data_IF_248105499698
#
_entry.id   IF_248105499698
#
_cell.length_a   1.000
_cell.length_b   1.000
_cell.length_c   1.000
_cell.angle_alpha   90.00
_cell.angle_beta   90.00
_cell.angle_gamma   90.00
#
_symmetry.space_group_name_H-M   'P 1'
#
loop_
_entity.id
_entity.type
_entity.pdbx_description
1 polymer ?
#
# COMPACT_ATOMS: atom_id res chain seq x y z
N UNK A 1 -1.29 9.96 -1.11
CA UNK A 1 -0.77 9.42 -0.17
C UNK A 1 0.35 9.25 -0.13
N UNK A 2 1.11 8.80 1.03
CA UNK A 2 2.85 8.32 0.70
C UNK A 2 3.67 7.37 0.29
N UNK A 3 2.15 6.23 -0.63
CA UNK A 3 2.66 5.14 -1.24
C UNK A 3 3.48 5.36 -2.81
N UNK A 4 3.56 6.12 -3.19
CA UNK A 4 4.10 6.49 -4.28
C UNK A 4 5.65 6.01 -4.53
N UNK A 5 5.93 5.99 -3.07
CA UNK A 5 7.45 5.67 -3.11
C UNK A 5 7.92 4.24 -2.92
N UNK A 6 6.10 2.91 -2.64
CA UNK A 6 6.97 2.24 -2.85
C UNK A 6 6.65 1.35 -4.32
N UNK A 7 6.13 2.58 -5.07
CA UNK A 7 6.27 1.72 -6.90
C UNK A 7 7.83 1.75 -6.92
N UNK A 8 8.41 2.52 -7.05
CA UNK A 8 10.02 2.29 -7.01
C UNK A 8 10.56 1.18 -6.51
N UNK A 9 10.10 0.32 -5.61
CA UNK A 9 10.90 -0.55 -4.62
C UNK A 9 10.90 -1.83 -5.20
N UNK A 10 11.59 -2.15 -5.99
CA UNK A 10 12.44 -3.10 -7.02
C UNK A 10 12.33 -4.85 -6.03
N UNK A 11 11.29 -5.80 -5.38
CA UNK A 11 11.88 -6.83 -4.69
C UNK A 11 12.50 -7.79 -5.20
N UNK A 12 13.30 -7.73 -6.18
CA UNK A 12 13.40 -8.77 -7.38
C UNK A 12 14.80 -9.10 -6.88
N UNK A 13 14.93 -10.47 -6.43
CA UNK A 13 15.89 -11.13 -5.78
C UNK A 13 16.34 -10.89 -4.63
N UNK A 14 17.73 -10.34 -4.15
CA UNK A 14 18.26 -9.94 -2.71
C UNK A 14 17.14 -9.42 -1.85
N UNK A 15 16.07 -8.36 -1.92
CA UNK A 15 15.69 -7.54 -1.28
C UNK A 15 14.17 -8.57 -1.17
N UNK A 16 13.92 -9.84 -1.76
CA UNK A 16 13.24 -10.59 -1.12
C UNK A 16 13.80 -11.66 0.25
N UNK A 17 14.82 -12.03 -0.10
CA UNK A 17 15.33 -12.12 1.61
C UNK A 17 15.64 -11.50 2.32
N UNK A 18 15.79 -9.99 2.46
CA UNK A 18 15.72 -9.15 3.38
C UNK A 18 13.81 -8.95 3.86
N UNK A 19 13.29 -9.20 2.65
CA UNK A 19 12.17 -9.20 3.47
C UNK A 19 11.52 -10.54 4.42
N UNK A 20 12.00 -11.53 4.22
CA UNK A 20 12.03 -12.49 4.68
C UNK A 20 12.55 -12.84 6.33
N UNK A 21 13.85 -12.01 6.00
CA UNK A 21 14.29 -11.51 7.55
C UNK A 21 13.94 -10.54 7.95
N UNK A 22 13.76 -9.81 7.69
CA UNK A 22 12.99 -8.60 8.51
C UNK A 22 11.38 -9.07 9.07
N UNK A 23 10.58 -9.88 8.20
CA UNK A 23 9.82 -10.80 8.92
C UNK A 23 9.93 -11.72 10.44
N UNK A 24 10.95 -12.79 9.67
CA UNK A 24 11.26 -13.48 11.14
C UNK A 24 11.66 -12.45 12.35
N UNK A 25 12.39 -11.36 12.01
CA UNK A 25 13.33 -10.96 13.34
C UNK A 25 12.59 -9.34 13.82
N UNK A 26 11.39 -9.10 13.30
CA UNK A 26 10.90 -7.74 13.81
C UNK A 26 9.89 -8.60 14.55
N UNK A 27 9.82 -8.24 15.85
CA UNK A 27 9.02 -8.18 17.07
C UNK A 27 7.44 -7.34 17.10
N UNK A 28 6.50 -7.30 17.19
CA UNK A 28 5.07 -6.65 16.65
C UNK A 28 4.85 -5.99 17.68
N UNK A 29 5.31 -6.59 19.18
CA UNK A 29 4.36 -6.18 20.00
C UNK A 29 5.50 -4.90 20.90
N UNK A 30 7.15 -5.21 20.43
CA UNK A 30 7.81 -3.61 21.02
C UNK A 30 8.44 -2.95 20.12
N UNK A 31 7.56 -3.24 18.65
CA UNK A 31 7.84 -2.40 17.17
C UNK A 31 9.06 -2.28 17.17
N UNK A 32 10.31 -3.64 17.86
CA UNK A 32 11.65 -3.33 17.51
C UNK A 32 12.14 -5.06 16.00
N UNK A 33 13.01 -4.44 15.30
CA UNK A 33 13.80 -5.22 14.30
C UNK A 33 14.93 -5.08 14.84
N UNK A 34 15.46 -6.92 15.37
CA UNK A 34 16.46 -6.97 15.43
C UNK A 34 17.54 -7.75 14.90
N UNK A 35 18.68 -7.04 14.67
CA UNK A 35 19.85 -7.37 13.47
C UNK A 35 20.79 -8.06 14.47
N UNK A 36 21.86 -8.84 13.68
CA UNK A 36 22.42 -9.46 14.33
C UNK A 36 23.52 -9.38 15.35
N UNK A 37 23.85 -7.88 15.62
CA UNK A 37 24.57 -6.44 16.45
C UNK A 37 23.56 -5.50 16.63
N UNK A 38 22.32 -5.09 16.68
CA UNK A 38 21.80 -3.76 17.02
C UNK A 38 20.70 -4.24 16.43
N UNK A 39 19.68 -3.48 17.40
CA UNK A 39 18.00 -3.74 17.39
C UNK A 39 17.79 -2.28 16.97
N UNK A 40 16.82 -2.34 16.30
CA UNK A 40 16.17 -1.04 15.12
C UNK A 40 14.73 -0.59 16.17
N UNK A 41 14.51 0.31 16.61
CA UNK A 41 12.85 0.75 17.01
C UNK A 41 12.40 1.07 15.74
N UNK A 42 11.23 0.56 15.43
CA UNK A 42 10.20 0.98 14.17
C UNK A 42 9.51 2.35 15.27
N UNK A 43 9.28 3.21 15.01
CA UNK A 43 8.66 3.85 15.30
C UNK A 43 7.31 4.69 14.20
N UNK A 44 6.19 5.60 14.34
CA UNK A 44 5.40 6.06 13.64
C UNK A 44 6.07 6.89 12.67
N UNK A 45 7.00 7.34 13.40
CA UNK A 45 7.71 8.83 13.23
C UNK A 45 8.62 8.45 11.60
N UNK A 46 9.45 7.58 11.90
CA UNK A 46 10.20 6.95 10.99
C UNK A 46 9.15 6.11 9.75
N UNK A 47 8.55 5.44 10.23
CA UNK A 47 7.42 5.03 9.30
C UNK A 47 6.54 5.99 8.16
N UNK A 48 6.35 7.01 8.91
CA UNK A 48 6.13 8.41 8.42
C UNK A 48 6.71 9.28 7.40
N UNK A 49 8.50 9.24 8.11
CA UNK A 49 9.62 9.76 6.69
C UNK A 49 9.61 9.07 5.95
N UNK A 50 10.13 8.03 6.05
CA UNK A 50 10.11 6.63 4.90
C UNK A 50 9.14 6.83 3.79
N UNK A 51 7.67 6.83 4.51
CA UNK A 51 6.63 6.01 3.45
C UNK A 51 5.59 7.12 3.52
N UNK A 52 5.84 8.53 3.87
CA UNK A 52 5.38 9.37 3.78
C UNK A 52 3.65 9.07 4.24
N UNK A 53 3.55 7.82 5.12
CA UNK A 53 1.81 7.77 5.58
C UNK A 53 1.90 8.37 6.86
N UNK A 54 0.84 9.36 6.91
CA UNK A 54 0.54 10.04 7.78
C UNK A 54 0.51 9.78 9.59
N UNK A 55 0.82 10.19 10.39
CA UNK A 55 1.09 9.87 11.86
C UNK A 55 -0.23 9.94 12.56
N UNK A 56 -1.16 8.56 12.61
CA UNK A 56 -2.59 8.73 13.07
C UNK A 56 -3.49 8.89 12.03
N UNK A 57 -4.55 8.60 11.71
CA UNK A 57 -5.84 8.52 10.43
C UNK A 57 -6.94 8.97 11.20
N UNK A 58 -8.16 8.85 10.33
CA UNK A 58 -9.36 8.85 10.75
C UNK A 58 -9.89 7.43 10.07
N UNK A 59 -10.04 6.86 11.05
CA UNK A 59 -10.80 5.44 10.82
C UNK A 59 -11.44 5.66 9.45
N UNK A 60 -11.30 4.26 9.20
CA UNK A 60 -12.25 3.96 7.74
C UNK A 60 -13.74 4.07 8.07
N UNK A 61 -14.14 3.90 8.99
CA UNK A 61 -15.96 3.73 9.34
C UNK A 61 -16.17 5.04 9.67
N UNK A 62 -15.06 6.35 10.12
CA UNK A 62 -15.53 7.83 10.28
C UNK A 62 -15.17 8.95 9.14
N UNK A 63 -15.08 7.66 8.26
CA UNK A 63 -14.80 8.30 6.89
C UNK A 63 -16.26 8.66 5.88
N UNK A 64 -16.94 9.57 5.46
CA UNK A 64 -18.17 9.81 5.30
C UNK A 64 -17.94 8.98 3.53
N UNK A 65 -19.16 8.20 3.86
CA UNK A 65 -19.58 7.46 2.32
C UNK A 65 -19.67 8.18 1.52
N UNK A 66 -18.74 8.56 0.23
CA UNK A 66 -18.99 9.22 -0.60
C UNK A 66 -19.93 8.62 -1.59
N UNK A 67 -20.75 9.39 -1.60
CA UNK A 67 -22.05 8.85 -2.86
C UNK A 67 -21.93 8.21 -4.05
N UNK A 68 -22.67 7.23 -4.10
CA UNK A 68 -22.81 5.61 -5.04
C UNK A 68 -22.26 6.62 -6.34
N UNK A 69 -22.56 8.04 -6.80
CA UNK A 69 -22.31 8.31 -7.62
C UNK A 69 -20.81 9.40 -8.20
N UNK A 70 -20.13 9.04 -7.59
CA UNK A 70 -18.63 9.50 -7.70
C UNK A 70 -18.07 9.08 -8.83
N UNK A 71 -17.99 10.53 -9.36
CA UNK A 71 -17.72 10.33 -11.16
C UNK A 71 -16.48 9.93 -11.11
N UNK A 72 -15.16 10.23 -10.32
CA UNK A 72 -14.17 9.29 -10.05
C UNK A 72 -13.92 7.76 -9.97
N UNK A 73 -15.33 7.11 -8.93
CA UNK A 73 -15.66 5.97 -8.51
C UNK A 73 -15.68 5.28 -9.80
N UNK A 74 -16.98 5.92 -11.01
CA UNK A 74 -17.61 4.92 -11.75
C UNK A 74 -15.87 5.57 -13.16
N UNK A 75 -15.43 6.31 -13.02
CA UNK A 75 -14.19 6.70 -14.21
C UNK A 75 -12.86 5.51 -13.94
N UNK A 76 -12.76 5.13 -12.80
CA UNK A 76 -11.74 4.06 -11.93
C UNK A 76 -12.48 2.60 -12.40
N UNK A 77 -13.32 2.34 -12.00
CA UNK A 77 -14.24 1.49 -12.64
C UNK A 77 -14.51 1.05 -14.00
N UNK A 78 -14.66 1.69 -14.75
CA UNK A 78 -14.42 1.34 -15.98
C UNK A 78 -13.10 0.85 -16.83
N UNK A 79 -11.95 1.25 -15.89
CA UNK A 79 -11.26 0.58 -16.17
C UNK A 79 -10.39 -0.70 -16.18
N UNK A 80 -11.72 -1.43 -15.46
CA UNK A 80 -11.71 -2.99 -15.61
C UNK A 80 -12.60 -3.61 -16.50
N UNK A 81 -12.90 -4.78 -17.24
CA UNK A 81 -13.70 -5.62 -17.61
C UNK A 81 -14.79 -5.54 -16.93
N UNK A 82 -16.09 -5.16 -17.41
CA UNK A 82 -17.37 -5.52 -16.81
C UNK A 82 -17.84 -6.81 -16.10
N UNK A 83 -17.18 -6.83 -14.82
CA UNK A 83 -16.86 -7.63 -14.01
C UNK A 83 -17.85 -7.50 -12.40
N UNK A 84 -18.40 -8.45 -11.75
CA UNK A 84 -18.84 -8.16 -10.16
C UNK A 84 -17.56 -7.96 -9.52
N UNK A 85 -16.39 -8.28 -9.71
CA UNK A 85 -15.71 -8.85 -9.04
C UNK A 85 -14.13 -8.52 -9.61
N UNK A 86 -13.40 -7.30 -9.15
CA UNK A 86 -11.95 -6.74 -9.80
C UNK A 86 -11.05 -8.08 -9.01
N UNK A 87 -10.14 -8.76 -9.63
CA UNK A 87 -9.15 -9.45 -8.86
C UNK A 87 -7.68 -8.79 -8.72
N UNK A 88 -7.31 -9.22 -7.50
CA UNK A 88 -6.25 -8.37 -6.96
C UNK A 88 -4.98 -8.35 -8.02
N UNK A 89 -4.97 -9.56 -8.81
CA UNK A 89 -4.14 -9.82 -9.95
C UNK A 89 -3.94 -8.61 -11.08
N UNK A 90 -5.19 -7.94 -11.12
CA UNK A 90 -6.08 -7.43 -12.27
C UNK A 90 -6.07 -5.86 -11.85
N UNK A 91 -5.74 -5.71 -10.27
CA UNK A 91 -5.47 -4.58 -9.72
C UNK A 91 -3.87 -4.28 -9.87
N UNK A 92 -3.14 -5.34 -9.42
CA UNK A 92 -1.87 -4.94 -9.29
C UNK A 92 -1.39 -4.75 -11.42
N UNK A 93 -2.04 -5.28 -12.29
CA UNK A 93 -1.93 -5.39 -13.54
C UNK A 93 -1.85 -4.16 -14.09
N UNK A 94 -2.48 -3.22 -13.19
CA UNK A 94 -2.92 -2.10 -13.83
C UNK A 94 -2.21 -1.06 -12.96
N UNK A 95 -1.57 -1.00 -11.81
CA UNK A 95 -0.71 -0.17 -11.18
C UNK A 95 0.43 -0.43 -11.93
N UNK A 96 1.04 -2.05 -12.63
CA UNK A 96 1.85 -1.77 -13.19
C UNK A 96 2.13 -0.73 -14.72
N UNK A 97 0.96 -1.15 -15.35
CA UNK A 97 0.54 -0.27 -16.73
C UNK A 97 0.31 1.04 -16.97
N UNK A 98 0.12 1.35 -15.64
CA UNK A 98 -0.72 2.49 -15.90
C UNK A 98 -0.10 3.69 -14.60
N UNK A 99 0.07 3.16 -13.64
CA UNK A 99 0.53 3.71 -12.58
C UNK A 99 1.84 4.94 -12.99
N UNK A 100 2.80 4.23 -13.84
CA UNK A 100 3.87 4.97 -14.37
C UNK A 100 4.88 5.61 -13.25
N UNK A 101 4.72 5.06 -11.81
CA UNK A 101 4.93 5.67 -10.79
C UNK A 101 5.17 6.84 -10.05
N UNK A 102 3.37 7.45 -10.35
CA UNK A 102 2.84 8.53 -10.09
C UNK A 102 1.69 8.56 -9.39
N UNK A 103 1.75 8.70 -7.98
CA UNK A 103 0.49 8.74 -6.71
C UNK A 103 -0.65 9.37 -6.90
N UNK A 104 -1.89 8.84 -8.08
CA UNK A 104 -2.50 9.76 -8.66
C UNK A 104 -3.76 8.40 -8.27
N UNK A 105 -5.19 9.27 -8.01
CA UNK A 105 -6.48 8.72 -7.65
C UNK A 105 -6.82 7.03 -8.06
N UNK A 106 -6.37 6.94 -9.14
CA UNK A 106 -6.42 5.48 -9.79
C UNK A 106 -5.67 4.39 -8.71
N UNK A 107 -4.10 5.09 -8.72
CA UNK A 107 -3.27 4.03 -7.89
C UNK A 107 -3.89 3.89 -6.44
N UNK A 108 -4.09 4.93 -5.89
CA UNK A 108 -4.62 4.78 -4.71
C UNK A 108 -5.82 4.14 -4.04
N UNK A 109 -7.02 4.13 -5.30
CA UNK A 109 -7.86 3.18 -5.37
C UNK A 109 -7.75 1.69 -5.44
N UNK A 110 -6.83 1.29 -6.24
CA UNK A 110 -6.09 0.00 -6.64
C UNK A 110 -5.50 -0.47 -5.29
N UNK A 111 -4.61 0.37 -4.78
CA UNK A 111 -3.80 0.09 -3.73
C UNK A 111 -5.12 -0.28 -2.63
N UNK A 112 -5.73 0.53 -2.33
CA UNK A 112 -6.36 0.58 -1.37
C UNK A 112 -7.22 -0.76 -1.26
N UNK A 113 -7.91 -0.74 -2.63
CA UNK A 113 -8.66 -1.87 -2.61
C UNK A 113 -7.84 -3.72 -2.35
N UNK A 114 -6.82 -3.61 -3.28
CA UNK A 114 -6.16 -4.69 -3.33
C UNK A 114 -6.10 -4.72 -1.16
N UNK A 115 -5.51 -4.09 -0.52
CA UNK A 115 -5.54 -4.22 0.93
C UNK A 115 -6.39 -4.50 1.32
N UNK A 116 -7.53 -4.14 0.69
CA UNK A 116 -8.71 -4.32 1.48
C UNK A 116 -9.45 -6.12 1.52
N UNK A 117 -8.90 -6.28 -0.27
CA UNK A 117 -9.60 -7.58 -0.55
C UNK A 117 -8.71 -9.28 -0.24
N UNK A 118 -7.64 -8.85 0.25
CA UNK A 118 -6.14 -9.82 1.18
C UNK A 118 -6.91 -9.93 2.59
#
# INVERSE_FOLDING_TARGET
MGFGRLLSLKMDGIPAKLGHYVVDNFDPDSLELTLTSVTLAIDAEVVHKILGIPIGGVSFNALASREAHDEGISKWKKRYPPSRFISPKQMVDMIDKESNGEDDFNFRMDFIICFYTI
#
